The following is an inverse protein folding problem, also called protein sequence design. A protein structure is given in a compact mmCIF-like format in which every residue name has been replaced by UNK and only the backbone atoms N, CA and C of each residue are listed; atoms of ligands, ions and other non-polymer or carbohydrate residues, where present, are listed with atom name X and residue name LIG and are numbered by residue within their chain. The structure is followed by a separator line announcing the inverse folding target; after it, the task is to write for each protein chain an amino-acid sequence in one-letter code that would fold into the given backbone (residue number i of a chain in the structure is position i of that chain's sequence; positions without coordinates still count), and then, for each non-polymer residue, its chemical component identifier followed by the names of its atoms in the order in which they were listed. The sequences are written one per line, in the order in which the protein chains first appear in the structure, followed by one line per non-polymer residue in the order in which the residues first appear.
data_IF_762202537833
#
_entry.id   IF_762202537833
#
_cell.length_a   1.000
_cell.length_b   1.000
_cell.length_c   1.000
_cell.angle_alpha   90.00
_cell.angle_beta   90.00
_cell.angle_gamma   90.00
#
_symmetry.space_group_name_H-M   'P 1'
#
loop_
_entity.id
_entity.type
_entity.pdbx_description
1 polymer ?
#
# COMPACT_ATOMS: atom_id res chain seq x y z
N UNK A 1 -5.92 -0.70 -10.34
CA UNK A 1 -6.25 0.41 -11.13
C UNK A 1 -7.22 1.21 -10.28
N UNK A 2 -8.19 0.77 -9.56
CA UNK A 2 -9.28 1.40 -9.06
C UNK A 2 -8.53 1.71 -7.21
N UNK A 3 -7.83 1.52 -6.62
CA UNK A 3 -7.15 2.15 -5.53
C UNK A 3 -5.86 3.66 -6.02
N UNK A 4 -5.45 3.81 -7.23
CA UNK A 4 -4.69 4.59 -7.65
C UNK A 4 -5.67 5.83 -8.01
N UNK A 5 -7.10 5.29 -8.42
CA UNK A 5 -8.32 6.14 -8.82
C UNK A 5 -8.61 7.16 -7.42
N UNK A 6 -8.88 6.14 -6.63
CA UNK A 6 -9.51 6.65 -5.29
C UNK A 6 -8.17 7.84 -4.15
N UNK A 7 -7.21 7.07 -4.57
CA UNK A 7 -5.91 8.24 -3.62
C UNK A 7 -5.69 8.96 -4.86
N UNK A 8 -6.12 9.53 -5.86
CA UNK A 8 -5.71 10.73 -6.47
C UNK A 8 -6.78 11.61 -6.56
N UNK A 9 -8.08 11.13 -6.62
CA UNK A 9 -9.73 12.17 -5.69
C UNK A 9 -9.35 12.48 -4.44
N UNK A 10 -9.03 11.73 -3.37
CA UNK A 10 -8.61 12.36 -2.20
C UNK A 10 -7.78 13.30 -2.18
N UNK A 11 -6.35 13.03 -2.79
CA UNK A 11 -5.47 14.17 -3.20
C UNK A 11 -5.96 15.35 -3.63
N UNK A 12 -6.67 15.12 -5.07
CA UNK A 12 -7.40 16.67 -5.91
C UNK A 12 -8.52 17.30 -5.02
N UNK A 13 -9.39 17.15 -4.01
CA UNK A 13 -10.34 17.15 -3.52
C UNK A 13 -9.67 17.57 -2.36
N UNK A 14 -8.55 17.43 -1.20
CA UNK A 14 -7.38 17.58 -0.50
C UNK A 14 -6.96 18.82 -0.77
N UNK A 15 -6.35 19.14 -2.43
CA UNK A 15 -5.83 20.34 -2.80
C UNK A 15 -7.29 21.44 -2.87
N UNK A 16 -8.41 21.35 -3.67
CA UNK A 16 -9.05 21.82 -3.73
C UNK A 16 -9.70 22.68 -2.48
N UNK A 17 -9.79 21.93 -1.34
CA UNK A 17 -10.23 22.25 -0.16
C UNK A 17 -9.35 23.55 0.95
N UNK A 18 -8.19 22.55 0.57
CA UNK A 18 -7.16 23.53 0.95
C UNK A 18 -6.91 25.30 -0.17
N UNK A 19 -7.21 25.43 -1.23
CA UNK A 19 -6.89 26.62 -1.81
C UNK A 19 -8.07 27.36 -1.20
N UNK A 20 -9.16 26.54 -1.32
CA UNK A 20 -10.59 27.43 -0.71
C UNK A 20 -10.96 28.45 1.15
N UNK A 21 -9.75 27.35 1.69
CA UNK A 21 -9.21 27.51 2.84
C UNK A 21 -8.13 28.70 3.09
N UNK A 22 -7.19 29.12 2.05
CA UNK A 22 -5.98 30.21 1.92
C UNK A 22 -7.43 31.34 1.16
N UNK A 23 -8.38 30.94 0.16
CA UNK A 23 -8.83 32.22 -0.20
C UNK A 23 -9.96 32.67 1.08
N UNK A 24 -10.28 31.56 2.16
CA UNK A 24 -11.47 32.42 2.99
C UNK A 24 -10.55 33.09 4.01
N UNK A 25 -9.45 32.98 4.75
CA UNK A 25 -8.12 33.28 5.02
C UNK A 25 -7.98 34.65 4.72
N UNK A 26 -7.87 34.93 3.02
CA UNK A 26 -7.66 36.16 2.90
C UNK A 26 -8.36 36.86 2.55
N UNK A 27 -9.61 36.87 2.42
CA UNK A 27 -11.15 37.46 2.65
C UNK A 27 -11.42 37.89 3.80
N UNK A 28 -10.88 36.78 4.91
CA UNK A 28 -11.31 37.19 6.42
C UNK A 28 -10.85 38.86 6.48
N UNK A 29 -9.55 38.72 6.50
CA UNK A 29 -9.40 40.77 6.61
C UNK A 29 -9.85 41.58 6.00
N UNK A 30 -10.47 41.02 4.38
CA UNK A 30 -10.89 42.34 4.06
C UNK A 30 -12.33 42.45 4.26
N UNK A 31 -13.40 41.69 4.52
CA UNK A 31 -14.71 41.47 4.86
C UNK A 31 -14.93 41.10 6.13
N UNK A 32 -14.91 42.24 6.96
CA UNK A 32 -15.18 42.18 8.46
C UNK A 32 -16.74 41.73 8.96
N UNK A 33 -17.74 42.06 8.18
CA UNK A 33 -19.08 41.71 8.37
C UNK A 33 -19.02 40.04 8.18
N UNK A 34 -18.41 39.85 7.83
CA UNK A 34 -18.48 37.64 6.94
C UNK A 34 -17.67 37.39 7.93
N UNK A 35 -16.96 37.88 9.02
CA UNK A 35 -16.22 36.80 9.68
C UNK A 35 -16.85 35.58 10.45
N UNK A 36 -17.70 35.59 10.73
CA UNK A 36 -18.32 34.27 11.66
C UNK A 36 -18.54 33.00 10.71
N UNK A 37 -18.84 33.83 9.19
CA UNK A 37 -18.94 33.03 8.29
C UNK A 37 -18.11 32.15 8.05
N UNK A 38 -16.88 33.27 7.67
CA UNK A 38 -15.59 32.79 6.75
C UNK A 38 -15.00 31.98 7.88
N UNK A 39 -14.49 32.18 8.86
CA UNK A 39 -14.43 30.97 10.06
C UNK A 39 -14.53 29.77 10.38
N UNK A 40 -16.24 29.60 10.27
CA UNK A 40 -16.39 28.45 9.91
C UNK A 40 -16.30 27.67 8.68
N UNK A 41 -16.14 28.55 7.54
CA UNK A 41 -15.79 27.75 6.38
C UNK A 41 -14.20 27.38 6.23
N UNK A 42 -13.38 28.29 6.95
CA UNK A 42 -11.98 27.70 7.28
C UNK A 42 -11.88 26.56 8.29
N UNK A 43 -12.82 26.49 9.38
CA UNK A 43 -12.65 25.48 10.17
C UNK A 43 -12.84 24.02 9.61
N UNK A 44 -14.13 24.21 9.02
CA UNK A 44 -14.94 23.11 7.88
C UNK A 44 -13.73 22.33 6.68
N UNK A 45 -13.02 23.25 5.90
CA UNK A 45 -12.10 23.42 4.75
C UNK A 45 -10.72 22.73 5.65
N UNK A 46 -10.46 22.96 6.65
CA UNK A 46 -9.14 22.61 7.55
C UNK A 46 -9.31 21.81 8.06
N UNK A 47 -10.33 20.82 8.71
CA UNK A 47 -10.76 19.68 9.09
C UNK A 47 -10.73 18.52 8.10
N UNK A 48 -11.25 18.18 7.01
CA UNK A 48 -11.88 17.92 5.80
C UNK A 48 -10.99 17.65 5.35
N UNK A 49 -9.62 18.39 5.23
CA UNK A 49 -7.89 18.35 4.50
C UNK A 49 -7.43 17.79 5.51
N UNK A 50 -7.61 18.04 6.91
CA UNK A 50 -6.67 17.22 7.47
C UNK A 50 -6.89 15.78 7.78
N UNK A 51 -8.13 15.58 7.55
CA UNK A 51 -8.47 13.80 7.38
C UNK A 51 -7.88 13.54 6.19
N UNK A 52 -8.30 13.79 5.18
CA UNK A 52 -8.07 13.69 4.00
C UNK A 52 -6.35 13.32 4.29
N UNK A 53 -5.56 14.27 4.78
CA UNK A 53 -3.85 14.25 4.77
C UNK A 53 -3.75 12.98 5.67
N UNK A 54 -4.22 13.08 6.52
CA UNK A 54 -3.91 11.92 7.43
C UNK A 54 -3.89 10.82 6.95
N UNK A 55 -5.38 10.13 5.98
CA UNK A 55 -5.50 9.15 5.56
C UNK A 55 -4.62 8.95 4.31
N UNK A 56 -4.23 10.03 3.73
CA UNK A 56 -3.52 9.90 2.80
C UNK A 56 -2.06 9.47 3.12
N UNK A 57 -1.25 10.30 3.99
CA UNK A 57 -0.08 9.58 4.61
C UNK A 57 0.08 8.48 5.21
N UNK A 58 -1.18 8.03 6.05
CA UNK A 58 -1.23 6.85 6.52
C UNK A 58 -0.85 5.60 5.35
N UNK A 59 -1.81 5.61 3.96
CA UNK A 59 -1.31 4.85 2.86
C UNK A 59 -0.34 4.78 2.25
N UNK A 60 0.39 6.33 2.19
CA UNK A 60 1.75 6.69 1.60
C UNK A 60 2.68 5.72 2.28
N UNK A 61 2.36 6.04 4.26
CA UNK A 61 3.76 5.15 5.08
C UNK A 61 3.68 3.68 4.77
N UNK A 62 2.17 2.77 4.60
CA UNK A 62 1.92 1.26 4.00
C UNK A 62 2.86 1.11 3.23
N UNK A 63 2.45 1.68 2.11
CA UNK A 63 3.43 1.43 0.91
C UNK A 63 4.84 1.64 0.71
N UNK A 64 5.51 2.79 1.79
CA UNK A 64 6.92 2.86 1.82
C UNK A 64 7.41 1.54 2.57
N UNK A 65 6.78 1.24 3.83
CA UNK A 65 7.06 -0.09 4.79
C UNK A 65 7.32 -1.08 3.33
N UNK A 66 5.95 -0.97 2.74
CA UNK A 66 5.95 -2.48 1.80
C UNK A 66 7.14 -2.86 0.74
N UNK A 67 7.16 -0.87 0.40
CA UNK A 67 8.62 -1.02 -0.79
C UNK A 67 9.94 -1.58 -0.02
N UNK A 68 10.18 -0.97 1.46
CA UNK A 68 11.20 -1.28 1.97
C UNK A 68 11.36 -2.66 2.00
N UNK A 69 10.05 -3.84 3.02
CA UNK A 69 10.55 -4.84 2.63
C UNK A 69 11.02 -5.84 1.82
N UNK A 70 10.11 -5.14 0.15
CA UNK A 70 10.34 -5.80 -0.64
C UNK A 70 12.16 -5.56 -1.46
N UNK A 71 12.53 -4.47 -1.22
CA UNK A 71 13.79 -3.93 -1.37
C UNK A 71 14.76 -4.90 -1.29
N UNK A 72 14.53 -5.51 0.52
CA UNK A 72 15.33 -6.42 0.79
C UNK A 72 15.29 -8.09 0.29
N UNK A 73 14.84 -8.12 -0.78
CA UNK A 73 14.59 -9.10 -1.81
C UNK A 73 15.76 -9.22 -2.36
N UNK A 74 14.93 -7.61 -3.12
CA UNK A 74 16.06 -7.66 -4.48
C UNK A 74 17.34 -7.39 -4.40
N UNK A 75 18.08 -7.84 -2.95
CA UNK A 75 19.87 -7.60 -2.89
C UNK A 75 19.91 -8.84 -3.29
N UNK A 76 19.00 -10.33 -2.91
CA UNK A 76 18.89 -11.51 -2.62
C UNK A 76 19.32 -11.63 -4.46
N UNK A 77 20.50 -11.45 -4.94
CA UNK A 77 20.82 -11.84 -6.36
C UNK A 77 20.84 -12.73 -7.11
N UNK A 78 20.51 -14.14 -6.16
CA UNK A 78 20.81 -15.48 -6.50
C UNK A 78 20.13 -16.49 -5.58
N UNK A 79 19.34 -17.53 -6.13
CA UNK A 79 18.44 -18.69 -5.84
C UNK A 79 18.46 -19.33 -4.34
N UNK A 80 20.13 -19.73 -4.25
CA UNK A 80 20.50 -19.71 -2.99
C UNK A 80 19.98 -18.66 -2.02
N UNK A 81 20.48 -17.42 -2.18
CA UNK A 81 20.07 -16.79 -1.48
C UNK A 81 18.57 -16.09 -0.93
N UNK A 82 18.23 -16.74 -1.82
CA UNK A 82 16.62 -16.59 -1.91
C UNK A 82 15.78 -18.17 -0.90
N UNK A 83 16.52 -19.29 -1.29
CA UNK A 83 15.92 -20.44 -0.19
C UNK A 83 16.24 -20.24 0.79
N UNK A 84 18.10 -19.53 1.20
CA UNK A 84 18.15 -19.08 2.72
C UNK A 84 17.13 -18.38 3.61
N UNK A 85 16.41 -17.26 2.23
CA UNK A 85 15.61 -16.53 2.81
C UNK A 85 14.34 -16.59 3.33
N UNK A 86 13.62 -17.93 2.67
CA UNK A 86 13.17 -19.01 2.36
C UNK A 86 12.10 -19.63 3.62
N UNK A 87 13.61 -20.28 4.28
CA UNK A 87 13.84 -20.59 5.25
C UNK A 87 13.73 -19.83 6.89
N UNK A 88 14.33 -18.44 6.98
CA UNK A 88 14.08 -18.12 7.17
C UNK A 88 12.83 -17.24 7.30
N UNK A 89 12.02 -16.87 6.67
CA UNK A 89 11.11 -16.44 6.61
C UNK A 89 10.16 -17.54 7.05
N UNK A 90 9.75 -18.81 7.22
CA UNK A 90 9.33 -20.15 6.89
C UNK A 90 9.04 -20.10 8.89
N UNK A 91 10.42 -19.91 9.13
CA UNK A 91 10.84 -20.21 10.82
C UNK A 91 10.21 -19.41 11.60
N UNK A 92 9.77 -18.07 10.95
CA UNK A 92 9.35 -16.82 11.22
C UNK A 92 8.22 -16.38 11.35
N UNK A 93 7.62 -17.75 10.39
CA UNK A 93 5.74 -17.37 9.97
C UNK A 93 5.49 -16.20 9.24
N UNK A 94 6.00 -15.77 8.01
CA UNK A 94 6.45 -14.44 7.32
C UNK A 94 6.79 -14.39 6.25
N UNK A 95 6.27 -15.72 5.47
CA UNK A 95 6.38 -15.98 4.39
C UNK A 95 5.82 -15.28 3.25
N UNK A 96 6.42 -15.19 1.95
CA UNK A 96 6.04 -14.04 1.09
C UNK A 96 5.66 -15.24 -0.33
N UNK A 97 4.66 -14.26 -1.35
CA UNK A 97 4.91 -14.62 -2.77
C UNK A 97 4.76 -13.35 -3.66
N UNK A 98 5.38 -14.29 -4.81
CA UNK A 98 5.56 -12.81 -5.48
C UNK A 98 4.96 -13.19 -7.19
N UNK A 99 4.01 -12.34 -7.50
CA UNK A 99 3.27 -12.57 -8.28
C UNK A 99 3.79 -12.03 -9.49
N UNK A 100 3.98 -12.62 -10.37
CA UNK A 100 4.05 -12.37 -11.88
C UNK A 100 3.23 -12.30 -12.46
N UNK A 101 2.74 -11.56 -13.65
CA UNK A 101 2.05 -11.52 -15.02
C UNK A 101 0.88 -10.04 -15.05
N UNK A 102 0.42 -10.02 -16.06
CA UNK A 102 -0.28 -8.41 -16.22
C UNK A 102 -1.48 -8.26 -15.79
N UNK A 103 -1.58 -9.27 -14.40
CA UNK A 103 -2.64 -8.47 -13.15
C UNK A 103 -1.96 -9.29 -12.36
N UNK A 104 -2.67 -8.47 -11.09
CA UNK A 104 -2.42 -9.01 -9.87
C UNK A 104 -3.61 -9.99 -9.36
N UNK A 105 -3.47 -11.25 -9.11
CA UNK A 105 -4.90 -11.81 -8.60
C UNK A 105 -4.78 -11.49 -6.90
N UNK A 106 -6.25 -10.97 -7.43
CA UNK A 106 -6.74 -10.44 -5.86
C UNK A 106 -7.20 -11.54 -5.12
N UNK A 107 -7.46 -12.61 -5.65
CA UNK A 107 -8.48 -13.81 -4.89
C UNK A 107 -7.31 -14.46 -4.30
N UNK A 108 -6.05 -14.85 -5.57
CA UNK A 108 -5.21 -15.77 -4.72
C UNK A 108 -4.65 -14.93 -3.58
N UNK A 109 -4.45 -13.35 -3.65
CA UNK A 109 -3.88 -12.58 -2.58
C UNK A 109 -4.76 -12.92 -1.05
N UNK A 110 -5.84 -12.51 -1.39
CA UNK A 110 -7.02 -13.09 0.00
C UNK A 110 -6.77 -14.78 0.42
N UNK A 111 -6.89 -15.15 -0.15
CA UNK A 111 -6.78 -17.02 0.14
C UNK A 111 -5.18 -17.39 0.13
N UNK A 112 -4.15 -16.51 -0.17
CA UNK A 112 -2.95 -16.69 1.18
C UNK A 112 -2.81 -16.17 2.37
N UNK A 113 -3.35 -15.00 2.45
CA UNK A 113 -3.16 -14.30 3.30
C UNK A 113 -4.22 -14.62 4.69
N UNK A 114 -5.90 -15.05 4.25
CA UNK A 114 -6.43 -15.57 5.01
C UNK A 114 -6.24 -17.19 5.60
N UNK A 115 -5.82 -18.17 4.71
CA UNK A 115 -5.51 -19.31 5.31
C UNK A 115 -3.86 -19.66 5.34
N UNK A 116 -3.27 -19.23 4.86
CA UNK A 116 -1.91 -19.43 5.12
C UNK A 116 -1.05 -18.07 5.90
N UNK A 117 -1.19 -17.22 6.02
CA UNK A 117 -0.86 -15.94 6.56
C UNK A 117 0.40 -15.22 5.89
N UNK A 118 0.09 -15.74 4.40
CA UNK A 118 0.86 -15.03 3.48
C UNK A 118 1.11 -14.55 2.82
N UNK A 119 1.88 -12.88 2.62
CA UNK A 119 1.80 -11.86 2.24
C UNK A 119 2.24 -11.99 0.96
N UNK A 120 1.21 -11.22 -0.24
CA UNK A 120 1.42 -11.25 -1.40
C UNK A 120 1.96 -9.80 -1.96
N UNK A 121 2.81 -9.79 -3.03
CA UNK A 121 3.49 -8.59 -3.84
C UNK A 121 3.43 -9.06 -5.46
N UNK A 122 2.82 -7.85 -6.02
CA UNK A 122 2.51 -7.92 -7.55
C UNK A 122 3.74 -6.88 -8.03
N UNK A 123 4.44 -8.52 -9.17
CA UNK A 123 6.11 -7.90 -9.57
C UNK A 123 5.99 -7.47 -10.77
N UNK A 124 4.59 -7.23 -11.49
CA UNK A 124 4.82 -7.05 -13.24
C UNK A 124 5.04 -7.84 -13.44
N UNK A 125 5.42 -8.06 -15.08
CA UNK A 125 5.55 -8.51 -16.19
C UNK A 125 6.53 -9.32 -16.23
N UNK A 126 7.40 -8.57 -16.03
CA UNK A 126 9.28 -9.37 -15.74
C UNK A 126 9.31 -10.28 -14.76
N UNK A 127 9.55 -11.61 -15.18
CA UNK A 127 9.38 -12.75 -14.15
C UNK A 127 11.20 -12.49 -13.67
N UNK A 128 11.60 -12.52 -12.42
CA UNK A 128 12.91 -12.75 -11.97
C UNK A 128 13.06 -14.16 -11.37
N UNK A 129 14.37 -14.64 -11.89
CA UNK A 129 14.43 -15.78 -11.82
C UNK A 129 14.81 -16.32 -10.34
N UNK A 130 15.14 -15.24 -9.58
CA UNK A 130 15.53 -15.39 -7.94
C UNK A 130 14.41 -15.25 -7.16
N UNK A 131 13.57 -14.52 -7.44
CA UNK A 131 11.88 -14.53 -7.14
C UNK A 131 10.85 -16.14 -7.26
N UNK A 132 11.52 -16.37 -8.23
CA UNK A 132 10.41 -17.50 -8.68
C UNK A 132 11.26 -18.83 -7.85
N UNK A 133 12.37 -19.02 -7.78
CA UNK A 133 12.98 -19.72 -6.76
C UNK A 133 12.53 -19.79 -5.75
N UNK A 134 11.99 -18.85 -5.04
CA UNK A 134 11.15 -18.34 -3.67
C UNK A 134 9.95 -19.24 -3.97
N UNK A 135 9.02 -18.60 -5.01
CA UNK A 135 8.03 -19.16 -5.17
C UNK A 135 7.54 -20.64 -5.23
N UNK A 136 8.49 -21.12 -5.92
CA UNK A 136 8.41 -22.55 -6.13
C UNK A 136 8.88 -23.31 -5.02
N UNK A 137 9.44 -22.84 -3.69
CA UNK A 137 9.59 -23.46 -2.60
C UNK A 137 8.06 -23.00 -1.82
N UNK A 138 7.78 -21.73 -1.57
CA UNK A 138 6.44 -22.01 -1.29
C UNK A 138 5.39 -22.32 -1.98
N UNK A 139 5.22 -22.74 -3.01
CA UNK A 139 4.46 -23.80 -3.30
C UNK A 139 4.33 -24.94 -3.20
N UNK A 140 5.60 -25.75 -2.71
CA UNK A 140 5.70 -26.99 -2.15
C UNK A 140 5.13 -27.21 -1.19
N UNK A 141 5.51 -25.72 0.22
CA UNK A 141 5.38 -25.82 1.51
C UNK A 141 3.84 -25.75 1.41
N UNK A 142 3.18 -25.21 0.70
CA UNK A 142 1.48 -24.94 0.68
C UNK A 142 0.81 -26.83 -0.28
N UNK A 143 1.43 -27.44 -0.84
CA UNK A 143 0.76 -28.47 -1.34
C UNK A 143 1.22 -29.22 -0.27
N UNK A 144 2.30 -29.53 0.46
CA UNK A 144 2.79 -30.14 1.85
C UNK A 144 1.31 -30.21 2.63
N UNK A 145 1.36 -29.17 3.03
CA UNK A 145 0.08 -28.71 3.89
C UNK A 145 -1.19 -28.87 3.73
N UNK A 146 -2.13 -28.68 2.41
CA UNK A 146 -3.24 -28.96 1.71
C UNK A 146 -3.44 -30.49 1.88
N UNK A 147 -2.45 -30.86 1.69
CA UNK A 147 -2.63 -32.78 1.93
C UNK A 147 -2.94 -33.51 3.39
N UNK A 148 -2.43 -32.77 4.35
CA UNK A 148 -2.71 -33.06 5.67
C UNK A 148 -4.39 -32.57 6.29
N UNK A 149 -4.97 -31.72 5.76
CA UNK A 149 -6.13 -31.48 5.75
C UNK A 149 -7.06 -32.21 5.26
#
# INVERSE_FOLDING_TARGET
MQYWYNVKLELDLSKVLFVIGLLSFGLYFLAKDWHKVLTKIMIGAFGVCLVLNLHLWTEYYKTVQRQNRLAEYYELETCEKMENRFLTDLKNEKLKYFQFGIGFDLELQKTLKSKYGIESYGMGCMVQSEFDCYNELVNNYLKENTTTE
#
